data_IF_964674702042
#
_entry.id   IF_964674702042
#
_cell.length_a   1.000
_cell.length_b   1.000
_cell.length_c   1.000
_cell.angle_alpha   90.00
_cell.angle_beta   90.00
_cell.angle_gamma   90.00
#
_symmetry.space_group_name_H-M   'P 1'
#
loop_
_entity.id
_entity.type
_entity.pdbx_description
1 polymer ?
#
# COMPACT_ATOMS: atom_id res chain seq x y z
N UNK A 1 8.04 -24.80 4.56
CA UNK A 1 7.60 -23.73 4.04
C UNK A 1 8.41 -22.64 2.91
N UNK A 2 7.68 -22.99 2.10
CA UNK A 2 8.44 -22.06 1.21
C UNK A 2 7.90 -20.59 1.46
N UNK A 3 9.14 -19.88 2.11
CA UNK A 3 9.04 -18.78 2.48
C UNK A 3 9.38 -17.96 1.50
N UNK A 4 8.45 -17.47 0.29
CA UNK A 4 8.71 -17.02 -0.77
C UNK A 4 8.78 -15.45 -0.29
N UNK A 5 10.46 -14.58 -0.34
CA UNK A 5 10.18 -13.61 -0.32
C UNK A 5 9.49 -12.75 -0.95
N UNK A 6 9.21 -11.26 -0.18
CA UNK A 6 8.27 -10.35 -0.46
C UNK A 6 9.24 -9.39 -1.82
N UNK A 7 8.63 -9.47 -2.51
CA UNK A 7 9.54 -8.38 -3.81
C UNK A 7 9.50 -7.13 -3.72
N UNK A 8 9.97 -6.16 -4.95
CA UNK A 8 10.40 -5.04 -4.72
C UNK A 8 9.36 -4.45 -5.27
N UNK A 9 9.14 -3.01 -5.29
CA UNK A 9 8.26 -2.31 -5.47
C UNK A 9 7.90 -2.35 -6.90
N UNK A 10 6.69 -2.38 -7.34
CA UNK A 10 5.90 -2.18 -8.65
C UNK A 10 6.37 -1.22 -9.13
N UNK A 11 6.68 -0.77 -10.64
CA UNK A 11 7.10 -0.04 -11.50
C UNK A 11 6.73 1.41 -10.83
N UNK A 12 5.42 1.29 -11.32
CA UNK A 12 4.07 2.23 -11.10
C UNK A 12 3.27 1.47 -10.15
N UNK A 13 2.45 2.84 -8.78
CA UNK A 13 1.70 2.40 -7.83
C UNK A 13 0.26 1.66 -8.70
N UNK A 14 -0.60 1.40 -8.31
CA UNK A 14 -1.62 0.59 -8.95
C UNK A 14 -2.96 1.68 -9.09
N UNK A 15 -3.44 1.10 -9.77
CA UNK A 15 -4.47 2.43 -10.00
C UNK A 15 -5.16 3.06 -9.47
N UNK A 16 -5.68 2.12 -8.30
CA UNK A 16 -6.25 2.44 -6.50
C UNK A 16 -5.56 2.99 -5.95
N UNK A 17 -4.69 2.76 -5.75
CA UNK A 17 -3.18 3.07 -4.64
C UNK A 17 -3.74 4.79 -3.50
N UNK A 18 -3.87 4.75 -2.26
CA UNK A 18 -4.53 5.47 -1.74
C UNK A 18 -3.36 6.91 -1.84
N UNK A 19 -1.93 6.69 -1.52
CA UNK A 19 -0.82 7.48 -1.73
C UNK A 19 -0.85 8.16 -2.78
N UNK A 20 -2.03 7.96 -4.53
CA UNK A 20 -1.68 8.81 -5.81
C UNK A 20 -2.39 9.83 -5.36
N UNK A 21 -2.23 11.30 -5.83
CA UNK A 21 -2.89 12.16 -5.99
C UNK A 21 -4.30 12.31 -7.23
N UNK A 22 -4.19 11.41 -7.75
CA UNK A 22 -5.22 11.06 -9.10
C UNK A 22 -5.97 9.80 -8.38
N UNK A 23 -6.24 9.48 -7.67
CA UNK A 23 -7.08 8.53 -7.05
C UNK A 23 -8.33 8.95 -6.68
N UNK A 24 -9.40 8.81 -6.85
CA UNK A 24 -10.65 9.20 -6.07
C UNK A 24 -10.70 9.45 -4.51
N UNK A 25 -11.17 10.41 -3.46
CA UNK A 25 -11.69 9.91 -2.48
C UNK A 25 -12.39 8.39 -2.22
N UNK A 26 -12.71 8.17 -1.00
CA UNK A 26 -13.84 6.94 -0.80
C UNK A 26 -13.37 5.74 -1.07
N UNK A 27 -12.07 5.22 -1.80
CA UNK A 27 -11.95 3.67 -2.73
C UNK A 27 -11.77 3.15 -2.01
N UNK A 28 -10.86 3.25 -0.34
CA UNK A 28 -11.02 2.21 0.33
C UNK A 28 -11.75 2.26 1.90
N UNK A 29 -11.61 1.23 2.49
CA UNK A 29 -12.35 1.88 4.02
C UNK A 29 -11.35 2.55 4.59
N UNK A 30 -11.95 2.69 5.74
CA UNK A 30 -11.37 3.93 6.87
C UNK A 30 -10.35 3.59 7.56
N UNK A 31 -10.30 2.18 7.76
CA UNK A 31 -9.61 1.25 8.39
C UNK A 31 -8.09 1.45 7.70
N UNK A 32 -7.98 1.38 6.43
CA UNK A 32 -7.03 1.50 5.70
C UNK A 32 -6.42 2.73 5.39
N UNK A 33 -6.63 4.05 5.32
CA UNK A 33 -6.47 5.04 5.81
C UNK A 33 -6.11 5.12 6.74
N UNK A 34 -6.48 4.63 8.04
CA UNK A 34 -5.99 5.09 9.12
C UNK A 34 -4.55 4.49 9.41
N UNK A 35 -4.30 3.50 8.82
CA UNK A 35 -2.93 2.99 8.77
C UNK A 35 -1.61 4.09 8.49
N UNK A 36 -2.39 5.05 7.40
CA UNK A 36 -1.38 5.88 6.48
C UNK A 36 -0.31 6.59 7.28
N UNK A 37 -1.14 7.58 8.39
CA UNK A 37 0.33 8.87 8.80
C UNK A 37 1.15 7.76 10.07
N UNK A 38 0.73 6.62 10.45
CA UNK A 38 1.66 6.05 11.50
C UNK A 38 2.85 5.47 10.73
N UNK A 39 3.08 5.63 9.53
CA UNK A 39 4.69 5.13 8.96
C UNK A 39 4.64 7.46 8.53
N UNK A 40 4.49 7.86 8.68
CA UNK A 40 4.62 9.11 8.85
C UNK A 40 5.69 9.87 10.46
N UNK A 41 5.66 8.75 11.33
CA UNK A 41 6.42 9.15 12.88
C UNK A 41 7.60 9.05 12.53
N UNK A 42 8.33 9.45 13.88
CA UNK A 42 9.63 9.03 13.81
C UNK A 42 9.96 7.42 14.51
N UNK A 43 10.71 6.65 13.44
CA UNK A 43 11.05 5.76 13.01
C UNK A 43 11.09 4.77 14.05
N UNK A 44 11.03 5.20 15.49
CA UNK A 44 10.97 3.96 16.78
C UNK A 44 9.58 4.15 17.17
N UNK A 45 8.35 4.41 16.56
CA UNK A 45 7.20 4.99 16.89
C UNK A 45 6.37 4.80 15.52
N UNK A 46 6.78 3.89 14.76
CA UNK A 46 6.42 3.60 13.28
C UNK A 46 5.63 2.08 13.16
N UNK A 47 4.94 1.54 13.08
CA UNK A 47 4.66 0.31 12.39
C UNK A 47 6.20 -0.80 12.01
N UNK A 48 5.93 -1.40 12.66
CA UNK A 48 6.65 -2.75 12.21
C UNK A 48 6.59 -3.24 10.99
N UNK A 49 5.06 -3.53 10.18
CA UNK A 49 5.05 -4.19 9.38
C UNK A 49 5.30 -3.28 8.17
N UNK A 50 5.69 -4.14 7.12
CA UNK A 50 5.73 -3.83 5.81
C UNK A 50 4.17 -3.36 4.71
N UNK A 51 4.34 -2.38 4.60
CA UNK A 51 3.28 -1.99 3.80
C UNK A 51 2.87 -2.80 2.56
N UNK A 52 2.48 -4.33 1.80
CA UNK A 52 2.10 -4.70 0.70
C UNK A 52 1.25 -4.08 -0.08
N UNK A 53 1.58 -4.32 -1.90
CA UNK A 53 0.08 -3.81 -2.17
C UNK A 53 -0.61 -4.76 -2.16
N UNK A 54 -1.78 -4.46 -2.04
CA UNK A 54 -3.53 -4.85 -2.36
C UNK A 54 -3.85 -5.71 -3.06
N UNK A 55 -2.76 -5.28 -4.57
CA UNK A 55 -3.50 -6.30 -5.44
C UNK A 55 -2.79 -7.75 -5.43
N UNK A 56 -1.42 -7.54 -5.01
CA UNK A 56 -0.59 -8.80 -4.76
C UNK A 56 -0.56 -9.05 -3.23
N UNK A 57 -1.14 -9.49 -2.11
CA UNK A 57 -0.84 -9.26 -0.81
C UNK A 57 -1.29 -11.27 -0.61
N UNK A 58 -1.68 -11.21 0.45
CA UNK A 58 -1.88 -12.54 1.18
C UNK A 58 -1.12 -13.56 1.21
N UNK A 59 -1.36 -14.89 0.16
CA UNK A 59 -0.69 -15.68 -0.41
C UNK A 59 -0.06 -15.62 -1.64
N UNK A 60 -0.54 -14.89 -1.99
CA UNK A 60 0.02 -14.26 -3.23
C UNK A 60 1.61 -14.90 -3.76
N UNK A 61 2.02 -15.51 -5.09
CA UNK A 61 3.33 -15.89 -5.25
C UNK A 61 4.02 -14.42 -5.65
N UNK A 62 3.52 -13.59 -5.77
CA UNK A 62 4.41 -12.70 -6.22
C UNK A 62 4.04 -11.14 -5.17
N UNK A 63 3.96 -11.42 -3.69
CA UNK A 63 3.67 -10.34 -3.07
C UNK A 63 4.67 -9.29 -3.08
N UNK A 64 4.14 -7.96 -2.76
CA UNK A 64 5.71 -7.04 -3.30
C UNK A 64 5.41 -5.92 -2.22
N UNK A 65 6.42 -5.15 -1.83
CA UNK A 65 6.03 -3.83 -1.31
C UNK A 65 4.95 -2.72 -2.33
N UNK A 66 4.49 -2.21 -1.22
CA UNK A 66 3.66 -1.10 -2.48
C UNK A 66 3.98 0.11 -2.96
N UNK A 67 4.21 0.33 -3.98
CA UNK A 67 5.49 1.37 -4.99
C UNK A 67 4.26 2.67 -4.11
N UNK A 68 3.05 3.13 -4.03
CA UNK A 68 2.67 4.24 -2.97
C UNK A 68 3.73 4.60 -2.06
N UNK A 69 3.49 3.44 -0.94
CA UNK A 69 4.27 3.57 0.27
C UNK A 69 5.35 3.94 0.29
N UNK A 70 6.36 3.08 -0.64
CA UNK A 70 7.79 3.21 -1.38
C UNK A 70 8.37 4.60 -2.01
N UNK A 71 6.96 5.19 -2.53
CA UNK A 71 7.79 6.64 -3.18
C UNK A 71 7.12 7.75 -2.06
N UNK A 72 6.10 7.38 -1.32
CA UNK A 72 5.61 8.63 -0.25
C UNK A 72 6.45 8.88 0.68
N UNK A 73 6.67 7.52 1.44
CA UNK A 73 7.84 7.53 3.04
C UNK A 73 9.08 7.86 2.19
N UNK A 74 9.74 8.54 3.35
CA UNK A 74 11.25 8.32 3.41
C UNK A 74 11.77 6.66 3.99
N UNK A 75 12.24 5.82 2.91
CA UNK A 75 12.53 4.55 2.83
C UNK A 75 14.29 4.26 3.77
N UNK A 76 15.14 5.90 4.04
CA UNK A 76 16.03 5.27 5.25
C UNK A 76 15.37 5.28 6.19
N UNK A 77 14.38 5.82 6.85
CA UNK A 77 13.93 6.10 8.23
C UNK A 77 12.55 4.97 8.64
N UNK A 78 12.25 3.63 7.37
CA UNK A 78 11.39 3.26 7.66
C UNK A 78 11.69 1.80 8.55
N UNK A 79 10.90 1.62 9.87
CA UNK A 79 11.45 0.96 10.90
C UNK A 79 10.97 -0.68 10.53
N UNK A 80 9.64 -0.74 9.24
CA UNK A 80 8.99 -1.86 8.69
C UNK A 80 10.20 -2.38 7.58
N UNK A 81 11.07 -1.76 6.74
CA UNK A 81 12.31 -2.18 6.27
C UNK A 81 13.81 -2.74 7.19
N UNK A 82 13.81 -2.14 7.97
CA UNK A 82 15.15 -2.35 8.84
C UNK A 82 14.67 -3.88 9.94
N UNK A 83 13.37 -4.11 10.22
CA UNK A 83 12.79 -5.39 10.71
C UNK A 83 13.18 -6.18 9.71
N UNK A 84 12.50 -6.26 8.33
CA UNK A 84 11.62 -7.20 7.29
C UNK A 84 13.13 -7.51 6.91
N UNK A 85 14.59 -6.71 6.72
CA UNK A 85 15.88 -7.30 6.56
C UNK A 85 16.00 -8.30 7.26
N UNK A 86 16.01 -7.37 8.48
CA UNK A 86 16.65 -8.43 9.79
C UNK A 86 16.05 -9.77 9.92
N UNK A 87 14.33 -9.92 9.60
CA UNK A 87 13.92 -10.90 10.01
C UNK A 87 13.88 -11.72 7.97
N UNK A 88 14.90 -11.75 7.49
CA UNK A 88 14.89 -12.42 6.47
C UNK A 88 13.42 -12.54 5.47
N UNK A 89 12.66 -11.54 5.64
CA UNK A 89 11.19 -11.38 5.01
C UNK A 89 11.75 -10.58 3.36
N UNK A 90 12.57 -10.02 3.35
CA UNK A 90 13.12 -9.40 2.22
C UNK A 90 15.04 -9.36 2.52
N UNK A 91 15.04 -9.70 0.92
CA UNK A 91 16.82 -9.29 0.86
C UNK A 91 17.12 -7.70 1.04
N UNK A 92 18.05 -7.69 1.57
CA UNK A 92 19.25 -6.09 1.23
C UNK A 92 18.10 -5.22 -0.07
N UNK A 93 18.97 -6.33 -1.41
CA UNK A 93 18.65 -5.74 -2.40
C UNK A 93 17.25 -5.10 -2.33
N UNK A 94 15.90 -5.90 -2.05
CA UNK A 94 14.86 -5.89 -2.19
C UNK A 94 14.66 -4.06 -1.53
N UNK A 95 15.15 -4.30 -0.10
CA UNK A 95 15.08 -2.96 0.73
C UNK A 95 15.62 -1.79 -0.09
N UNK A 96 16.92 -1.74 -0.88
CA UNK A 96 17.22 -1.05 -1.55
C UNK A 96 16.60 -0.17 -2.81
N UNK A 97 16.01 -1.28 -3.04
CA UNK A 97 15.20 -0.96 -4.55
C UNK A 97 13.46 -0.36 -4.41
N UNK A 98 13.49 -0.08 -2.37
CA UNK A 98 12.34 0.48 -1.86
C UNK A 98 12.96 1.60 -1.52
N UNK A 99 14.08 1.79 -1.01
CA UNK A 99 14.29 3.05 -0.34
C UNK A 99 14.85 4.04 -1.79
N UNK A 100 15.20 3.90 -3.15
CA UNK A 100 15.52 4.40 -4.11
C UNK A 100 14.46 4.52 -5.13
N UNK A 101 13.20 3.79 -4.67
CA UNK A 101 11.88 3.83 -5.81
C UNK A 101 11.38 5.03 -5.80
N UNK A 102 11.44 5.83 -7.06
CA UNK A 102 10.65 6.93 -7.78
C UNK A 102 9.73 6.87 -8.29
N UNK A 103 8.22 7.35 -7.89
CA UNK A 103 7.11 7.14 -8.16
C UNK A 103 7.04 7.85 -9.65
N UNK A 104 6.29 7.46 -10.56
CA UNK A 104 6.51 8.09 -12.06
C UNK A 104 4.89 8.84 -12.34
N UNK A 105 4.46 8.84 -11.33
CA UNK A 105 2.99 9.16 -10.88
C UNK A 105 2.76 9.98 -9.37
N UNK A 106 2.60 11.28 -9.98
CA UNK A 106 2.17 12.16 -8.16
C UNK A 106 2.28 11.12 -7.17
N UNK A 107 2.81 11.63 -6.67
CA UNK A 107 1.47 10.98 -4.97
C UNK A 107 2.06 11.88 -3.24
N UNK A 108 0.88 11.85 -2.84
CA UNK A 108 0.50 12.88 -1.76
C UNK A 108 2.34 12.52 -0.78
N UNK A 109 2.52 14.43 -0.10
CA UNK A 109 3.54 14.51 0.14
C UNK A 109 3.80 13.63 1.86
N UNK A 110 2.77 12.79 2.11
CA UNK A 110 2.62 12.20 3.29
C UNK A 110 1.37 11.16 3.62
N UNK A 111 2.04 10.24 4.40
CA UNK A 111 0.28 9.05 4.55
C UNK A 111 -1.01 10.09 5.31
N UNK A 112 -0.25 11.21 6.22
CA UNK A 112 -1.38 12.15 6.94
C UNK A 112 -2.02 12.69 5.24
N UNK A 113 -1.40 13.17 4.28
CA UNK A 113 -2.44 14.03 3.76
C UNK A 113 -3.06 12.89 2.84
N UNK A 114 -2.64 11.42 2.37
CA UNK A 114 -3.40 10.68 1.57
C UNK A 114 -4.11 10.19 2.15
N UNK A 115 -4.68 10.11 3.41
CA UNK A 115 -5.66 9.80 4.46
C UNK A 115 -6.66 11.08 4.80
N UNK A 116 -6.45 11.96 4.49
CA UNK A 116 -7.19 13.01 5.20
C UNK A 116 -7.85 12.89 3.17
N UNK A 117 -7.33 13.15 1.93
CA UNK A 117 -8.00 13.04 1.03
C UNK A 117 -8.62 11.65 1.16
N UNK A 118 -8.28 10.78 1.44
CA UNK A 118 -8.37 8.87 1.18
C UNK A 118 -9.86 9.22 2.10
N UNK A 119 -10.50 9.44 3.06
CA UNK A 119 -11.97 9.46 4.07
C UNK A 119 -12.54 10.75 3.64
N UNK A 120 -12.31 11.81 2.83
CA UNK A 120 -13.08 12.94 2.14
C UNK A 120 -15.19 12.57 1.94
N UNK A 121 -14.67 11.78 1.05
CA UNK A 121 -16.20 11.24 0.41
C UNK A 121 -16.54 9.88 0.67
N UNK A 122 -15.95 9.23 1.94
CA UNK A 122 -16.10 8.03 1.87
C UNK A 122 -17.63 7.05 2.73
N UNK A 123 -18.13 8.48 2.91
CA UNK A 123 -19.61 7.99 2.76
C UNK A 123 -20.53 8.81 1.99
N UNK A 124 -20.39 8.98 1.32
CA UNK A 124 -20.83 9.07 -0.46
C UNK A 124 -19.49 9.57 -1.51
N UNK A 125 -19.49 8.11 -1.94
CA UNK A 125 -18.96 8.02 -3.05
C UNK A 125 -19.40 8.53 -4.20
N UNK A 126 -18.40 9.29 -4.92
CA UNK A 126 -18.43 9.73 -6.31
C UNK A 126 -18.15 8.27 -7.17
N UNK A 127 -19.22 8.89 -8.46
CA UNK A 127 -18.89 7.86 -9.40
C UNK A 127 -17.67 7.15 -10.28
N UNK A 128 -16.38 7.75 -9.77
CA UNK A 128 -14.80 7.44 -9.87
C UNK A 128 -14.39 6.76 -8.95
N UNK A 129 -14.65 6.92 -7.69
CA UNK A 129 -14.60 6.01 -6.93
C UNK A 129 -15.39 4.80 -6.83
N UNK A 130 -16.82 4.43 -6.90
CA UNK A 130 -17.72 3.47 -7.05
C UNK A 130 -16.94 2.81 -8.14
N UNK A 131 -16.33 3.29 -9.59
CA UNK A 131 -16.16 2.31 -10.51
C UNK A 131 -14.65 1.47 -10.23
N UNK A 132 -13.97 2.26 -9.26
CA UNK A 132 -12.60 2.23 -9.32
C UNK A 132 -13.06 0.65 -8.23
N UNK A 133 -13.59 1.05 -6.98
CA UNK A 133 -14.05 0.10 -6.02
C UNK A 133 -14.31 -1.50 -6.73
N UNK A 134 -15.37 -0.81 -7.76
CA UNK A 134 -15.59 -2.36 -9.15
C UNK A 134 -15.03 -2.96 -9.12
N UNK A 135 -13.83 -2.25 -10.00
CA UNK A 135 -12.34 -2.41 -10.58
C UNK A 135 -11.80 -3.57 -9.79
N UNK A 136 -11.94 -3.23 -8.43
CA UNK A 136 -10.76 -3.75 -7.37
C UNK A 136 -11.75 -5.53 -6.74
N UNK A 137 -12.90 -5.09 -6.36
CA UNK A 137 -13.91 -6.11 -6.23
C UNK A 137 -13.22 -7.50 -7.38
N UNK A 138 -13.59 -7.14 -8.70
CA UNK A 138 -13.15 -7.98 -9.72
C UNK A 138 -11.78 -8.86 -9.83
N UNK A 139 -11.02 -8.37 -9.44
CA UNK A 139 -9.45 -8.30 -9.60
C UNK A 139 -9.13 -8.94 -8.18
N UNK A 140 -9.69 -9.19 -7.31
CA UNK A 140 -9.45 -9.45 -5.87
C UNK A 140 -10.29 -10.69 -5.80
N UNK A 141 -10.30 -12.30 -6.23
CA UNK A 141 -10.81 -13.28 -6.20
C UNK A 141 -11.38 -13.46 -4.24
N UNK A 142 -10.63 -12.97 -3.65
CA UNK A 142 -10.74 -13.19 -2.15
C UNK A 142 -12.21 -12.21 -1.95
N UNK A 143 -12.11 -11.51 -2.29
CA UNK A 143 -13.72 -10.51 -1.96
C UNK A 143 -14.47 -11.28 -3.23
N UNK A 144 -14.70 -12.23 -3.69
CA UNK A 144 -15.93 -12.76 -4.08
C UNK A 144 -16.45 -13.58 -2.99
N UNK A 145 -17.44 -13.07 -2.53
CA UNK A 145 -18.58 -13.58 -1.40
C UNK A 145 -19.08 -15.24 -2.05
N UNK A 146 -18.58 -16.48 -1.80
CA UNK A 146 -19.30 -17.59 -2.28
C UNK A 146 -20.51 -17.54 -1.25
N UNK A 147 -21.72 -16.95 -2.19
CA UNK A 147 -22.89 -16.91 -0.96
C UNK A 147 -23.16 -18.54 -0.86
N UNK A 148 -23.53 -18.24 0.70
CA UNK A 148 -24.09 -19.53 1.09
C UNK A 148 -25.43 -19.85 0.99
N UNK A 149 -25.26 -21.55 0.29
CA UNK A 149 -25.71 -22.07 -0.34
C UNK A 149 -27.42 -22.88 0.82
#
# INVERSE_FOLDING_TARGET
MDDQQIEPPAPRPCASCPYRRDVPSGVWDVTEYAKLPLYDAETGLQPGGLFQCHQNDGEHTHRRICAGWAGCHDGDELLALRLAVRSGRIIPETAQATVNYQSPIPLFDSGADAAIHGVRDIETPDSEALRAIEKIRRVRSDLIETEPS
#
